data_IF_226182095906
#
_entry.id   IF_226182095906
#
_cell.length_a   1.000
_cell.length_b   1.000
_cell.length_c   1.000
_cell.angle_alpha   90.00
_cell.angle_beta   90.00
_cell.angle_gamma   90.00
#
_symmetry.space_group_name_H-M   'P 1'
#
loop_
_entity.id
_entity.type
_entity.pdbx_description
1 polymer ?
#
# COMPACT_ATOMS: atom_id res chain seq x y z
N UNK A 1 7.43 -32.69 23.56
CA UNK A 1 7.16 -32.12 22.70
C UNK A 1 6.94 -33.04 21.52
N UNK A 2 5.80 -33.26 20.68
CA UNK A 2 6.16 -34.75 19.95
C UNK A 2 7.09 -34.21 18.64
N UNK A 3 7.48 -34.87 18.28
CA UNK A 3 8.83 -35.32 16.92
C UNK A 3 8.21 -35.82 16.24
N UNK A 4 8.21 -35.31 14.72
CA UNK A 4 7.85 -35.85 13.54
C UNK A 4 9.13 -35.94 12.36
N UNK A 5 9.34 -36.70 11.33
CA UNK A 5 10.72 -36.58 10.84
C UNK A 5 9.84 -36.10 8.99
N UNK A 6 11.00 -34.90 8.84
CA UNK A 6 10.13 -34.41 7.69
C UNK A 6 10.29 -35.35 6.26
N UNK A 7 9.26 -35.64 5.66
CA UNK A 7 9.37 -37.06 4.41
C UNK A 7 9.68 -35.88 3.38
N UNK A 8 10.62 -35.02 3.19
CA UNK A 8 11.05 -34.33 2.34
C UNK A 8 12.54 -34.19 2.47
N UNK A 9 13.21 -33.98 3.17
CA UNK A 9 14.78 -33.65 3.33
C UNK A 9 14.99 -34.92 5.00
N UNK A 10 14.07 -35.72 5.73
CA UNK A 10 14.62 -36.70 6.65
C UNK A 10 14.80 -35.55 8.14
N UNK A 11 14.99 -34.48 7.97
CA UNK A 11 15.08 -33.99 9.34
C UNK A 11 14.42 -34.03 10.66
N UNK A 12 14.22 -34.48 11.59
CA UNK A 12 13.19 -34.26 13.07
C UNK A 12 13.41 -33.03 13.34
N UNK A 13 12.09 -32.64 13.43
CA UNK A 13 11.27 -31.66 13.85
C UNK A 13 10.54 -31.51 14.77
N UNK A 14 10.18 -30.44 15.87
CA UNK A 14 9.09 -30.59 17.21
C UNK A 14 8.05 -29.63 16.79
N UNK A 15 6.96 -29.81 17.37
CA UNK A 15 6.10 -28.92 17.41
C UNK A 15 5.64 -28.19 18.70
N UNK A 16 5.48 -27.11 18.76
CA UNK A 16 4.55 -26.86 20.41
C UNK A 16 3.10 -27.74 20.37
N UNK A 17 3.10 -27.66 21.85
CA UNK A 17 2.05 -28.35 22.63
C UNK A 17 0.43 -27.28 21.75
N UNK A 18 0.84 -26.25 21.91
CA UNK A 18 -0.43 -25.29 21.63
C UNK A 18 -0.58 -25.13 19.87
N UNK A 19 0.57 -25.68 18.91
CA UNK A 19 -0.12 -26.07 17.79
C UNK A 19 -0.62 -26.92 17.13
N UNK A 20 -0.57 -28.19 18.06
CA UNK A 20 -0.65 -29.59 18.28
C UNK A 20 -2.50 -29.25 18.67
N UNK A 21 -3.00 -28.62 19.96
CA UNK A 21 -3.73 -29.00 20.62
C UNK A 21 -4.90 -27.91 19.54
N UNK A 22 -4.18 -27.33 18.66
CA UNK A 22 -5.40 -26.60 17.81
C UNK A 22 -5.55 -27.33 16.40
N UNK A 23 -5.13 -27.98 16.08
CA UNK A 23 -5.37 -29.09 15.16
C UNK A 23 -5.45 -30.55 15.49
N UNK A 24 -6.13 -30.80 16.39
CA UNK A 24 -6.42 -32.40 16.57
C UNK A 24 -6.52 -33.26 15.66
N UNK A 25 -5.68 -34.33 15.70
CA UNK A 25 -5.16 -35.75 14.77
C UNK A 25 -4.46 -35.25 13.12
N UNK A 26 -3.82 -33.88 13.10
CA UNK A 26 -3.01 -33.16 12.02
C UNK A 26 -1.71 -33.62 12.12
N UNK A 27 -1.11 -34.88 11.17
CA UNK A 27 0.41 -34.71 11.09
C UNK A 27 1.06 -34.13 9.89
N UNK A 28 2.05 -33.21 10.58
CA UNK A 28 2.88 -32.61 9.66
C UNK A 28 3.78 -33.30 9.07
N UNK A 29 3.79 -33.39 7.54
CA UNK A 29 4.76 -34.22 6.99
C UNK A 29 5.72 -33.17 6.76
N UNK A 30 6.10 -32.37 6.74
CA UNK A 30 7.09 -31.48 5.93
C UNK A 30 7.58 -30.55 7.56
N UNK A 31 8.89 -30.46 7.61
CA UNK A 31 9.60 -29.32 8.83
C UNK A 31 9.61 -28.01 7.72
N UNK A 32 9.86 -26.75 8.48
CA UNK A 32 9.22 -25.08 8.16
C UNK A 32 10.06 -25.03 7.28
N UNK A 33 11.60 -25.22 6.87
CA UNK A 33 12.45 -24.79 5.93
C UNK A 33 11.70 -25.41 4.37
N UNK A 34 11.99 -26.83 4.04
CA UNK A 34 11.00 -27.43 3.51
C UNK A 34 9.20 -27.04 3.09
N UNK A 35 9.02 -26.40 3.60
CA UNK A 35 7.33 -26.24 3.19
C UNK A 35 7.51 -24.71 3.01
N UNK A 36 8.43 -23.99 3.04
CA UNK A 36 8.75 -22.51 2.57
C UNK A 36 9.39 -22.11 1.45
N UNK A 37 10.55 -23.38 0.74
CA UNK A 37 10.61 -23.64 0.20
C UNK A 37 9.90 -24.32 -1.27
N UNK A 38 8.90 -24.80 -0.82
CA UNK A 38 7.99 -25.67 -1.74
C UNK A 38 6.57 -24.09 -2.18
N UNK A 39 6.55 -23.61 -1.00
CA UNK A 39 6.03 -22.09 -1.35
C UNK A 39 6.30 -21.17 -2.55
N UNK A 40 7.78 -21.14 -2.69
CA UNK A 40 8.82 -20.50 -2.86
C UNK A 40 8.82 -21.02 -4.62
N UNK A 41 8.66 -22.17 -4.35
CA UNK A 41 8.70 -23.09 -6.14
C UNK A 41 7.75 -22.73 -6.72
N UNK A 42 6.22 -22.86 -6.15
CA UNK A 42 5.18 -22.66 -7.03
C UNK A 42 4.89 -21.58 -8.25
N UNK A 43 6.02 -21.02 -9.26
CA UNK A 43 4.78 -20.90 -10.63
C UNK A 43 5.74 -20.69 -11.45
N UNK A 44 5.07 -21.61 -12.72
CA UNK A 44 5.67 -21.54 -13.83
C UNK A 44 7.02 -22.59 -14.35
N UNK A 45 6.91 -23.80 -15.12
CA UNK A 45 7.74 -24.66 -15.69
C UNK A 45 7.61 -23.92 -17.20
N UNK A 46 8.98 -23.23 -17.77
CA UNK A 46 9.52 -23.38 -18.91
C UNK A 46 10.71 -22.95 -19.08
N UNK A 47 12.05 -23.23 -19.00
CA UNK A 47 13.01 -23.85 -20.02
C UNK A 47 14.54 -24.11 -19.56
N UNK A 48 14.95 -25.19 -19.69
CA UNK A 48 16.42 -25.37 -19.51
C UNK A 48 17.40 -24.85 -20.00
N UNK A 49 18.56 -24.60 -19.85
CA UNK A 49 19.63 -24.13 -19.86
C UNK A 49 20.01 -22.44 -20.10
N UNK A 50 20.97 -22.27 -18.71
CA UNK A 50 22.92 -22.00 -18.79
C UNK A 50 23.04 -21.92 -17.49
N UNK A 51 24.48 -22.41 -17.50
CA UNK A 51 25.31 -22.43 -16.34
C UNK A 51 25.48 -20.84 -15.84
N UNK A 52 25.36 -20.24 -14.71
CA UNK A 52 27.04 -19.11 -14.36
C UNK A 52 26.91 -18.00 -14.59
N UNK A 53 26.04 -17.65 -13.37
CA UNK A 53 26.72 -16.19 -12.70
C UNK A 53 25.57 -16.19 -11.22
N UNK A 54 26.37 -16.12 -10.31
CA UNK A 54 26.14 -15.45 -8.82
C UNK A 54 25.55 -14.25 -9.15
N UNK A 55 24.44 -13.84 -10.12
CA UNK A 55 23.95 -12.68 -9.79
C UNK A 55 23.83 -11.59 -7.89
N UNK A 56 24.36 -11.51 -7.58
CA UNK A 56 24.43 -11.13 -6.19
C UNK A 56 23.39 -9.68 -6.48
N UNK A 57 22.16 -10.14 -6.37
CA UNK A 57 21.37 -8.65 -6.47
C UNK A 57 21.48 -8.04 -4.91
N UNK A 58 22.95 -7.12 -5.30
CA UNK A 58 22.97 -5.76 -4.43
C UNK A 58 21.17 -4.97 -4.02
N UNK A 59 20.56 -5.32 -3.49
CA UNK A 59 19.33 -4.20 -3.51
C UNK A 59 19.69 -2.65 -3.48
N UNK A 60 19.61 -2.20 -4.70
CA UNK A 60 19.76 -0.93 -5.28
C UNK A 60 18.80 -0.36 -3.66
N UNK A 61 19.45 0.30 -2.72
CA UNK A 61 18.11 0.84 -2.20
C UNK A 61 17.48 1.86 -3.28
N UNK A 62 16.64 1.99 -3.40
CA UNK A 62 16.00 3.51 -4.60
C UNK A 62 15.88 4.44 -3.28
N UNK A 63 16.86 4.96 -3.61
CA UNK A 63 17.30 6.52 -3.78
C UNK A 63 16.06 6.94 -4.16
N UNK A 64 14.44 7.24 -2.93
CA UNK A 64 13.39 8.18 -3.33
C UNK A 64 13.99 9.01 -3.98
N UNK A 65 13.96 9.33 -5.23
CA UNK A 65 14.15 11.07 -5.31
C UNK A 65 12.97 12.02 -4.98
N UNK A 66 13.63 12.91 -4.80
CA UNK A 66 12.51 13.98 -4.04
C UNK A 66 12.31 15.06 -5.07
N UNK A 67 11.81 14.55 -6.09
CA UNK A 67 11.39 15.49 -7.50
C UNK A 67 10.55 16.73 -7.04
N UNK A 68 10.79 17.84 -7.80
CA UNK A 68 10.01 18.57 -8.13
C UNK A 68 8.77 18.43 -8.72
N UNK A 69 7.64 18.86 -8.48
CA UNK A 69 6.49 18.83 -9.78
C UNK A 69 7.20 19.00 -11.05
N UNK A 70 7.77 19.81 -11.55
CA UNK A 70 8.16 20.52 -12.88
C UNK A 70 8.90 19.08 -13.28
N UNK A 71 10.05 18.59 -12.83
CA UNK A 71 10.79 17.54 -12.86
C UNK A 71 10.35 16.11 -13.35
N UNK A 72 9.42 16.42 -12.49
CA UNK A 72 7.94 15.09 -12.30
C UNK A 72 7.15 15.24 -13.88
N UNK A 73 7.09 16.18 -13.91
CA UNK A 73 6.16 16.30 -15.22
C UNK A 73 6.81 16.32 -16.74
N UNK A 74 8.31 16.68 -16.44
CA UNK A 74 9.64 16.13 -17.28
C UNK A 74 9.95 14.93 -17.66
N UNK A 75 10.04 14.10 -16.49
CA UNK A 75 10.37 13.06 -16.58
C UNK A 75 9.47 11.74 -17.23
N UNK A 76 8.06 11.87 -16.20
CA UNK A 76 7.27 10.91 -16.64
C UNK A 76 6.02 11.19 -17.37
N UNK A 77 5.81 10.02 -18.77
CA UNK A 77 4.88 10.33 -19.68
C UNK A 77 3.49 9.48 -19.04
N UNK A 78 3.63 7.99 -18.78
CA UNK A 78 2.56 7.08 -18.60
C UNK A 78 1.79 7.04 -17.62
N UNK A 79 0.91 6.22 -17.68
CA UNK A 79 0.04 6.19 -16.67
C UNK A 79 -1.66 6.72 -17.00
N UNK A 80 -2.67 6.46 -15.94
CA UNK A 80 -4.18 6.97 -16.68
C UNK A 80 -3.98 8.46 -16.53
N UNK A 81 -4.79 8.84 -17.43
CA UNK A 81 -4.85 10.52 -17.64
C UNK A 81 -5.46 11.24 -17.23
N UNK A 82 -6.60 10.63 -16.35
CA UNK A 82 -7.92 10.95 -15.79
C UNK A 82 -7.84 10.47 -13.86
N UNK A 83 -8.37 11.26 -13.00
CA UNK A 83 -8.54 10.54 -11.94
C UNK A 83 -8.00 11.40 -10.98
N UNK A 84 -8.20 11.34 -10.15
CA UNK A 84 -7.32 11.81 -8.78
C UNK A 84 -6.26 11.03 -7.77
N UNK A 85 -4.91 11.61 -8.04
CA UNK A 85 -4.28 10.67 -7.77
C UNK A 85 -3.55 11.38 -6.57
N UNK A 86 -3.33 10.75 -5.00
CA UNK A 86 -3.03 11.14 -4.24
C UNK A 86 -1.86 10.09 -3.55
N UNK A 87 -1.19 10.91 -2.47
CA UNK A 87 -0.09 10.27 -1.80
C UNK A 87 0.14 10.87 -0.75
N UNK A 88 0.81 10.29 0.73
CA UNK A 88 1.62 10.75 1.91
C UNK A 88 2.84 9.86 2.29
N UNK A 89 3.43 11.06 3.22
CA UNK A 89 5.05 10.62 3.50
C UNK A 89 5.27 10.76 4.96
N UNK A 90 5.64 10.13 5.65
CA UNK A 90 6.29 11.05 6.76
C UNK A 90 8.25 10.58 7.12
N UNK A 91 9.29 11.30 7.39
CA UNK A 91 10.17 11.37 7.55
C UNK A 91 10.66 11.76 8.57
N UNK A 92 11.93 10.99 9.56
CA UNK A 92 11.30 10.06 9.71
C UNK A 92 9.74 9.30 9.79
N UNK A 93 9.30 8.10 10.53
CA UNK A 93 8.26 7.55 10.48
C UNK A 93 7.72 6.74 11.65
N UNK A 94 7.74 7.59 12.93
CA UNK A 94 7.21 8.93 12.70
C UNK A 94 7.64 9.75 12.66
N UNK A 95 7.52 11.03 11.88
CA UNK A 95 8.26 12.41 12.29
C UNK A 95 7.34 13.18 11.29
N UNK A 96 8.05 14.30 10.65
CA UNK A 96 7.50 15.44 9.85
C UNK A 96 7.14 14.62 8.54
N UNK A 97 5.85 15.23 8.38
CA UNK A 97 5.00 14.32 6.90
C UNK A 97 4.33 15.22 6.11
N UNK A 98 3.83 14.84 4.70
CA UNK A 98 3.10 15.93 4.34
C UNK A 98 2.39 14.47 3.06
N UNK A 99 1.05 15.33 2.18
CA UNK A 99 0.56 15.06 1.92
C UNK A 99 0.12 15.75 0.76
N UNK A 100 -0.68 14.78 -0.84
CA UNK A 100 -0.67 15.30 -2.00
C UNK A 100 -1.84 14.93 -2.30
N UNK A 101 -2.17 15.52 -3.17
CA UNK A 101 -3.90 15.14 -4.16
C UNK A 101 -4.18 16.06 -5.42
N UNK A 102 -3.93 15.08 -6.40
CA UNK A 102 -4.28 16.06 -7.50
C UNK A 102 -5.29 15.40 -8.30
N UNK A 103 -5.97 16.01 -9.08
CA UNK A 103 -7.26 15.85 -9.92
C UNK A 103 -6.98 16.28 -11.11
N UNK A 104 -7.14 15.28 -12.19
CA UNK A 104 -6.43 15.27 -13.59
C UNK A 104 -7.95 14.62 -14.56
N UNK A 105 -8.04 15.30 -15.24
CA UNK A 105 -8.85 15.51 -16.58
C UNK A 105 -8.16 15.95 -17.85
N UNK A 106 -8.43 14.62 -19.19
CA UNK A 106 -7.50 14.28 -20.04
C UNK A 106 -6.09 15.33 -20.01
N UNK A 107 -5.08 14.27 -18.87
CA UNK A 107 -3.86 14.57 -18.58
C UNK A 107 -3.54 16.28 -18.20
N UNK A 108 -4.56 16.87 -17.86
CA UNK A 108 -4.05 18.61 -17.56
C UNK A 108 -5.14 18.45 -16.00
N UNK A 109 -3.81 19.02 -15.34
CA UNK A 109 -4.24 19.44 -13.56
C UNK A 109 -5.64 20.30 -13.54
N UNK A 110 -5.94 19.90 -12.68
CA UNK A 110 -7.96 20.42 -12.86
C UNK A 110 -7.80 21.49 -11.64
N UNK A 111 -7.60 20.75 -10.29
CA UNK A 111 -6.79 21.38 -9.22
C UNK A 111 -6.17 20.13 -8.37
N UNK A 112 -5.41 20.72 -7.34
CA UNK A 112 -4.41 19.45 -6.49
C UNK A 112 -4.25 21.10 -5.28
N UNK A 113 -4.23 19.96 -4.33
CA UNK A 113 -3.93 20.01 -2.75
C UNK A 113 -2.72 19.09 -2.47
N UNK A 114 -2.21 20.30 -1.46
CA UNK A 114 -0.82 19.71 -0.36
C UNK A 114 -0.85 20.20 1.02
N UNK A 115 -0.20 19.57 2.01
CA UNK A 115 -0.16 19.65 3.00
C UNK A 115 0.68 19.08 4.23
N UNK A 116 1.14 19.62 5.19
CA UNK A 116 2.14 19.00 5.50
C UNK A 116 1.87 18.80 7.53
N UNK A 117 2.19 18.25 8.35
CA UNK A 117 2.40 17.68 9.38
C UNK A 117 3.69 17.90 10.34
N UNK A 118 3.90 18.39 11.38
CA UNK A 118 5.74 18.33 12.12
C UNK A 118 5.45 17.15 12.79
N UNK A 119 4.38 16.18 13.03
CA UNK A 119 4.50 14.85 13.88
C UNK A 119 3.59 13.73 13.32
N UNK A 120 3.63 13.30 12.47
CA UNK A 120 2.79 12.12 11.79
C UNK A 120 3.36 11.09 11.79
N UNK A 121 2.46 10.16 10.59
CA UNK A 121 2.50 9.00 10.34
C UNK A 121 2.35 8.91 8.61
N UNK A 122 3.02 7.97 7.84
CA UNK A 122 2.76 7.19 6.29
C UNK A 122 1.27 6.99 6.28
N UNK A 123 0.93 6.51 7.29
CA UNK A 123 -0.66 5.64 6.63
C UNK A 123 -1.65 6.95 7.26
N UNK A 124 -1.42 7.72 8.33
CA UNK A 124 -2.28 8.89 8.88
C UNK A 124 -1.90 10.08 7.33
N UNK A 125 -0.86 10.65 6.77
CA UNK A 125 -0.82 11.42 5.85
C UNK A 125 -1.78 10.72 4.22
N UNK A 126 -1.21 9.42 4.15
CA UNK A 126 -2.34 8.44 3.26
C UNK A 126 -3.45 9.03 3.52
N UNK A 127 -3.89 8.42 4.39
CA UNK A 127 -5.64 8.53 4.46
C UNK A 127 -5.85 10.48 4.36
N UNK A 128 -5.32 11.38 4.45
CA UNK A 128 -5.33 12.38 4.74
C UNK A 128 -5.29 12.95 3.15
N UNK A 129 -4.39 12.65 2.46
CA UNK A 129 -4.38 12.85 1.05
C UNK A 129 -5.66 12.44 0.37
N UNK A 130 -6.37 11.03 0.69
CA UNK A 130 -7.26 10.40 -0.05
C UNK A 130 -8.46 11.49 0.79
N UNK A 131 -8.98 11.77 1.98
CA UNK A 131 -10.30 12.73 2.44
C UNK A 131 -10.03 14.01 1.30
N UNK A 132 -8.59 14.59 0.96
CA UNK A 132 -8.41 15.76 0.11
C UNK A 132 -8.78 15.92 -1.36
N UNK A 133 -8.68 14.75 -1.30
CA UNK A 133 -8.67 13.79 -2.84
C UNK A 133 -10.35 13.57 -3.52
N UNK A 134 -10.93 13.39 -2.28
CA UNK A 134 -12.27 13.12 -2.94
C UNK A 134 -13.12 14.10 -2.62
N UNK A 135 -12.28 15.43 -1.84
CA UNK A 135 -13.10 16.72 -1.99
C UNK A 135 -12.58 17.65 -3.26
N UNK A 136 -11.81 17.19 -4.11
CA UNK A 136 -11.06 17.98 -5.59
C UNK A 136 -12.22 17.28 -6.50
N UNK A 137 -13.00 16.58 -6.63
CA UNK A 137 -14.08 16.07 -7.70
C UNK A 137 -15.42 16.79 -7.11
N UNK A 138 -15.60 17.67 -8.52
CA UNK A 138 -17.41 18.13 -8.34
C UNK A 138 -18.33 17.13 -8.04
N UNK A 139 -19.11 17.54 -7.02
CA UNK A 139 -20.53 16.41 -7.09
C UNK A 139 -21.24 16.49 -8.03
N UNK A 140 -21.43 15.05 -8.23
CA UNK A 140 -22.18 14.35 -9.32
C UNK A 140 -20.96 13.62 -10.31
N UNK A 141 -19.37 14.10 -10.32
CA UNK A 141 -19.06 13.78 -10.97
C UNK A 141 -18.30 12.47 -11.08
N UNK A 142 -17.79 11.29 -11.92
CA UNK A 142 -17.62 10.31 -11.22
C UNK A 142 -16.42 10.05 -12.36
N UNK A 143 -15.35 9.60 -11.03
CA UNK A 143 -13.98 9.25 -11.20
C UNK A 143 -12.85 7.90 -10.88
N UNK A 144 -11.94 7.89 -10.88
CA UNK A 144 -11.43 7.30 -10.14
C UNK A 144 -10.60 7.91 -9.30
N UNK A 145 -10.33 7.64 -7.99
CA UNK A 145 -9.06 7.73 -6.99
C UNK A 145 -7.95 7.17 -6.74
N UNK A 146 -6.54 7.25 -6.72
CA UNK A 146 -5.79 6.48 -7.07
C UNK A 146 -5.30 6.89 -5.69
N UNK A 147 -4.21 5.53 -5.17
CA UNK A 147 -3.49 5.64 -4.33
C UNK A 147 -2.52 4.32 -3.97
N UNK A 148 -1.51 4.76 -3.70
CA UNK A 148 -0.58 3.05 -3.95
C UNK A 148 -0.70 3.10 -2.37
N UNK A 149 -1.11 2.85 -1.69
CA UNK A 149 -1.76 2.32 -0.05
C UNK A 149 -2.50 1.40 -0.50
N UNK A 150 -2.37 0.51 -0.34
CA UNK A 150 -2.79 -0.89 -0.41
C UNK A 150 -3.80 -0.69 1.14
N UNK A 151 -2.78 -0.79 2.05
CA UNK A 151 -4.00 -0.68 3.35
C UNK A 151 -5.14 0.26 3.63
N UNK A 152 -4.84 1.39 2.73
CA UNK A 152 -6.08 2.45 2.57
C UNK A 152 -6.98 1.95 2.28
N UNK A 153 -6.80 1.70 0.91
CA UNK A 153 -7.77 0.83 -0.20
C UNK A 153 -8.48 -0.22 0.73
N UNK A 154 -7.91 -1.47 1.24
CA UNK A 154 -8.40 -2.40 1.84
C UNK A 154 -9.25 -2.15 3.14
N UNK A 155 -8.41 -1.04 3.68
CA UNK A 155 -9.38 -0.76 4.49
C UNK A 155 -10.80 0.08 4.83
N UNK A 156 -11.07 0.89 3.85
CA UNK A 156 -11.99 1.27 3.32
C UNK A 156 -13.02 0.70 2.53
N UNK A 157 -12.16 -0.10 1.44
CA UNK A 157 -13.40 -1.39 0.52
C UNK A 157 -13.73 -2.66 1.07
N UNK A 158 -12.50 -3.17 2.00
CA UNK A 158 -13.19 -4.58 2.79
C UNK A 158 -13.25 -4.43 4.23
N UNK A 159 -12.60 -3.63 4.79
CA UNK A 159 -12.75 -3.52 6.38
C UNK A 159 -13.45 -2.45 7.41
N UNK A 160 -13.79 -1.40 6.65
CA UNK A 160 -14.73 -0.34 7.46
C UNK A 160 -16.31 -0.99 7.56
N UNK A 161 -16.73 -1.15 6.25
CA UNK A 161 -18.30 -1.33 6.55
C UNK A 161 -18.17 -2.56 7.76
N UNK A 162 -17.43 -3.54 8.11
CA UNK A 162 -18.04 -4.23 9.22
C UNK A 162 -17.41 -3.91 10.23
N UNK A 163 -16.09 -3.08 10.08
CA UNK A 163 -16.28 -2.11 11.61
C UNK A 163 -17.35 -1.55 11.90
N UNK A 164 -17.81 -0.61 11.06
CA UNK A 164 -19.19 0.16 11.50
C UNK A 164 -20.02 -0.57 11.91
N UNK A 165 -20.45 -1.92 11.11
CA UNK A 165 -21.63 -2.48 11.81
C UNK A 165 -21.01 -3.09 13.47
N UNK A 166 -19.82 -2.91 13.68
CA UNK A 166 -19.51 -2.95 15.10
C UNK A 166 -19.14 -2.20 15.73
N UNK A 167 -19.79 -1.00 15.39
CA UNK A 167 -19.47 0.36 16.65
C UNK A 167 -17.83 0.51 16.37
N UNK A 168 -17.26 0.33 14.91
CA UNK A 168 -16.38 0.71 14.74
C UNK A 168 -15.29 -0.09 15.96
N UNK A 169 -15.09 -1.35 16.22
CA UNK A 169 -14.29 -2.81 16.86
C UNK A 169 -14.27 -3.41 15.69
N UNK A 170 -12.80 -3.95 16.17
CA UNK A 170 -12.02 -5.23 15.25
C UNK A 170 -11.74 -6.00 16.65
N UNK A 171 -11.25 -7.85 16.21
CA UNK A 171 -10.87 -8.30 16.93
C UNK A 171 -9.18 -7.82 16.62
N UNK A 172 -8.50 -7.69 17.82
CA UNK A 172 -6.97 -7.73 17.92
C UNK A 172 -6.97 -6.37 17.88
N UNK A 173 -7.55 -5.13 19.12
CA UNK A 173 -7.64 -4.27 19.77
C UNK A 173 -7.79 -3.36 18.69
N UNK A 174 -7.23 -2.18 18.82
CA UNK A 174 -7.57 -0.41 18.10
C UNK A 174 -7.69 -0.18 16.58
N UNK A 175 -8.50 0.24 16.16
CA UNK A 175 -8.20 0.93 14.85
C UNK A 175 -7.24 2.41 14.25
N UNK A 176 -6.24 2.09 14.33
CA UNK A 176 -5.10 2.73 14.13
C UNK A 176 -5.97 3.79 13.05
N UNK A 177 -5.71 5.38 13.33
CA UNK A 177 -6.31 6.43 12.43
C UNK A 177 -7.71 6.53 12.82
N UNK A 178 -8.52 5.56 13.44
CA UNK A 178 -10.25 6.07 13.63
C UNK A 178 -10.45 7.25 12.52
N UNK A 179 -10.77 8.17 13.73
CA UNK A 179 -11.02 9.50 13.06
C UNK A 179 -10.70 9.43 11.67
N UNK A 180 -9.91 9.64 11.26
CA UNK A 180 -9.53 9.38 9.31
C UNK A 180 -10.38 8.50 8.38
N UNK A 181 -10.16 7.38 9.57
CA UNK A 181 -10.74 5.88 8.99
C UNK A 181 -12.60 6.30 8.85
N UNK A 182 -12.81 6.81 9.47
CA UNK A 182 -14.11 7.09 10.44
C UNK A 182 -14.64 8.15 8.94
N UNK A 183 -13.91 9.06 8.98
CA UNK A 183 -14.08 10.26 7.80
C UNK A 183 -14.20 9.82 6.05
N UNK A 184 -13.27 9.29 5.88
CA UNK A 184 -13.03 8.42 4.58
C UNK A 184 -13.83 7.63 4.06
N UNK A 185 -14.23 7.01 4.68
CA UNK A 185 -15.64 5.57 5.19
C UNK A 185 -16.81 6.59 4.83
N UNK A 186 -17.29 7.54 5.09
CA UNK A 186 -18.33 8.16 5.25
C UNK A 186 -18.19 8.90 3.79
N UNK A 187 -17.17 9.63 3.57
CA UNK A 187 -17.10 10.30 2.08
C UNK A 187 -17.17 8.99 1.10
N UNK A 188 -16.74 8.05 1.16
CA UNK A 188 -16.65 7.28 0.46
C UNK A 188 -18.17 6.35 -0.10
N UNK A 189 -19.20 6.45 1.24
CA UNK A 189 -20.23 6.23 1.04
C UNK A 189 -21.22 7.42 0.48
N UNK A 190 -20.66 8.35 0.74
CA UNK A 190 -21.90 9.65 -0.09
C UNK A 190 -21.35 10.04 -0.98
N UNK A 191 -20.24 9.26 -1.75
CA UNK A 191 -19.84 9.51 -3.26
C UNK A 191 -19.10 8.29 -3.84
N UNK A 192 -20.36 7.45 -4.25
CA UNK A 192 -20.28 6.29 -5.21
C UNK A 192 -20.37 6.45 -6.33
N UNK A 193 -20.09 8.38 -7.05
CA UNK A 193 -19.41 7.99 -7.98
C UNK A 193 -17.92 8.07 -8.07
N UNK A 194 -17.18 8.02 -7.16
CA UNK A 194 -16.10 8.16 -7.31
C UNK A 194 -15.72 6.47 -6.82
N UNK A 195 -14.28 5.50 -7.47
CA UNK A 195 -14.18 4.48 -7.70
C UNK A 195 -12.38 4.57 -6.39
N UNK A 196 -12.42 4.21 -5.72
CA UNK A 196 -11.22 4.00 -5.00
C UNK A 196 -10.41 2.62 -5.25
N UNK A 197 -9.03 2.86 -6.40
CA UNK A 197 -8.24 1.80 -6.42
C UNK A 197 -6.62 2.35 -6.28
N UNK A 198 -6.23 1.02 -5.98
CA UNK A 198 -4.71 0.80 -5.85
C UNK A 198 -4.20 0.99 -7.37
N UNK A 199 -2.99 1.92 -7.14
CA UNK A 199 -2.23 2.01 -7.96
C UNK A 199 -0.56 1.24 -7.38
N UNK A 200 0.17 0.64 -8.56
CA UNK A 200 1.58 0.56 -7.97
C UNK A 200 2.80 1.51 -7.90
N UNK A 201 3.46 1.55 -6.46
CA UNK A 201 3.91 2.86 -6.13
C UNK A 201 5.27 2.66 -6.95
N UNK A 202 5.68 3.74 -7.22
CA UNK A 202 7.30 4.33 -8.46
C UNK A 202 6.98 3.25 -9.43
N UNK A 203 6.23 3.48 -9.81
CA UNK A 203 5.48 2.79 -11.01
C UNK A 203 6.17 3.34 -12.60
N UNK A 204 6.37 4.80 -12.42
CA UNK A 204 6.48 5.67 -13.59
C UNK A 204 5.18 6.16 -13.52
N UNK A 205 4.53 6.05 -12.78
CA UNK A 205 2.74 6.82 -13.18
C UNK A 205 2.93 7.88 -13.12
N UNK A 206 2.72 8.95 -14.06
CA UNK A 206 3.09 10.42 -14.43
C UNK A 206 2.38 11.05 -12.81
N UNK A 207 1.09 11.10 -12.99
CA UNK A 207 0.45 11.54 -11.99
C UNK A 207 0.44 11.02 -10.40
N UNK A 208 0.80 9.72 -10.24
CA UNK A 208 1.05 9.06 -9.22
C UNK A 208 2.40 9.79 -8.19
N UNK A 209 3.31 9.83 -9.39
CA UNK A 209 5.06 10.44 -9.52
C UNK A 209 4.79 11.93 -8.98
N UNK A 210 3.33 12.52 -9.20
CA UNK A 210 3.56 13.99 -9.20
C UNK A 210 2.74 13.97 -7.59
N UNK A 211 1.48 12.94 -6.97
CA UNK A 211 1.01 13.20 -6.29
C UNK A 211 2.24 12.92 -5.12
N UNK A 212 3.05 11.97 -5.31
CA UNK A 212 4.57 11.71 -4.51
C UNK A 212 5.03 13.09 -4.43
N UNK A 213 5.54 13.96 -5.56
CA UNK A 213 6.12 15.08 -5.55
C UNK A 213 5.62 15.70 -4.39
N UNK A 214 4.09 16.15 -4.35
CA UNK A 214 3.07 16.90 -3.62
C UNK A 214 3.61 16.60 -2.21
N UNK A 215 3.39 15.17 -2.02
CA UNK A 215 3.63 14.45 -0.44
C UNK A 215 4.99 14.47 0.20
N UNK A 216 6.15 15.06 -0.51
CA UNK A 216 7.01 14.99 -0.35
C UNK A 216 7.74 16.60 -0.04
N UNK A 217 7.09 16.97 -0.64
CA UNK A 217 6.77 19.04 -0.62
C UNK A 217 7.57 19.51 0.30
N UNK A 218 7.36 19.27 1.55
CA UNK A 218 7.72 19.77 2.99
C UNK A 218 8.81 19.10 3.33
N UNK A 219 10.08 18.63 2.27
CA UNK A 219 11.39 18.08 2.08
C UNK A 219 12.73 19.49 1.33
N UNK A 220 11.27 20.31 0.75
CA UNK A 220 11.96 21.13 0.15
C UNK A 220 11.61 22.36 0.25
N UNK A 221 12.42 23.50 -0.30
CA UNK A 221 11.80 25.01 -0.45
C UNK A 221 11.09 25.38 -1.79
N UNK A 222 10.95 24.48 -2.61
CA UNK A 222 10.01 24.51 -3.56
C UNK A 222 9.28 23.42 -3.94
N UNK A 223 8.11 23.34 -4.49
CA UNK A 223 7.16 22.73 -5.10
C UNK A 223 7.53 21.67 -5.96
#
# INVERSE_FOLDING_TARGET
MPSFDCATCGTTFSLSKQVMDRYPGWEPKQCRGCRDEARAGGSGAHDKARAGATRRYRGATLVEENLTVAEVLAKYTEGPTDGVFTDGSAHPNPGAGGWGAVYVVDGQVIDQRHGDEAHTTNNRMELTALIAGYDLVPQGTAATVYTDSKLCVDTITKWAKGWAARGWQRKGGEIANLDLVKLLYALAQARPELRLEWIAAHSGSRWNEYADSLSTAFRREQL
#
